data_IF_251000142987
#
_entry.id   IF_251000142987
#
_cell.length_a   1.000
_cell.length_b   1.000
_cell.length_c   1.000
_cell.angle_alpha   90.00
_cell.angle_beta   90.00
_cell.angle_gamma   90.00
#
_symmetry.space_group_name_H-M   'P 1'
#
loop_
_entity.id
_entity.type
_entity.pdbx_description
1 polymer ?
#
# COMPACT_ATOMS: atom_id res chain seq x y z
N UNK A 1 -11.83 -0.50 -28.93
CA UNK A 1 -10.81 -0.28 -28.08
C UNK A 1 -11.33 -0.91 -26.39
N UNK A 2 -11.09 -2.08 -26.63
CA UNK A 2 -11.66 -2.55 -25.02
C UNK A 2 -10.89 -2.94 -23.91
N UNK A 3 -10.93 -1.93 -23.23
CA UNK A 3 -10.59 -2.21 -21.60
C UNK A 3 -10.54 -3.34 -21.06
N UNK A 4 -10.53 -3.80 -21.34
CA UNK A 4 -10.81 -5.48 -20.21
C UNK A 4 -10.11 -5.58 -18.58
N UNK A 5 -9.64 -4.22 -18.05
CA UNK A 5 -9.02 -4.20 -16.89
C UNK A 5 -9.27 -2.97 -16.10
N UNK A 6 -10.58 -2.07 -16.64
CA UNK A 6 -10.47 -0.36 -16.54
C UNK A 6 -11.64 -0.90 -15.12
N UNK A 7 -11.72 -1.18 -14.15
CA UNK A 7 -12.93 -0.43 -12.95
C UNK A 7 -11.73 -0.12 -12.07
N UNK A 8 -11.86 1.39 -11.86
CA UNK A 8 -11.27 2.30 -10.71
C UNK A 8 -11.40 1.79 -9.44
N UNK A 9 -10.71 2.14 -8.86
CA UNK A 9 -10.71 1.36 -7.49
C UNK A 9 -11.50 2.47 -6.76
N UNK A 10 -12.57 1.63 -5.67
CA UNK A 10 -13.29 2.60 -4.70
C UNK A 10 -12.79 2.99 -3.72
N UNK A 11 -12.86 4.01 -3.22
CA UNK A 11 -12.02 4.54 -1.66
C UNK A 11 -11.73 3.92 -0.92
N UNK A 12 -12.66 3.55 -0.65
CA UNK A 12 -12.61 2.19 0.74
C UNK A 12 -11.23 1.10 0.32
N UNK A 13 -11.23 0.73 -1.09
CA UNK A 13 -10.06 -0.02 -1.58
C UNK A 13 -8.87 0.08 -1.31
N UNK A 14 -8.49 1.86 -1.79
CA UNK A 14 -7.29 2.28 -1.66
C UNK A 14 -7.05 3.16 0.01
N UNK A 15 -8.08 3.14 0.54
CA UNK A 15 -7.97 3.09 2.19
C UNK A 15 -7.32 1.59 3.13
N UNK A 16 -7.62 0.49 2.51
CA UNK A 16 -7.27 -0.85 2.68
C UNK A 16 -5.79 -1.02 2.40
N UNK A 17 -5.61 -0.60 0.55
CA UNK A 17 -4.10 -0.86 0.58
C UNK A 17 -3.32 0.20 1.30
N UNK A 18 -3.52 1.40 1.82
CA UNK A 18 -3.09 2.15 2.37
C UNK A 18 -3.07 2.04 4.23
N UNK A 19 -3.57 1.10 4.78
CA UNK A 19 -3.95 0.41 6.12
C UNK A 19 -2.89 -1.14 5.84
N UNK A 20 -2.69 -1.68 4.73
CA UNK A 20 -1.96 -2.92 4.51
C UNK A 20 -0.54 -2.15 4.47
N UNK A 21 0.15 -1.44 3.61
CA UNK A 21 1.58 -0.74 3.36
C UNK A 21 1.44 0.06 4.67
N UNK A 22 0.58 0.75 5.49
CA UNK A 22 1.61 1.52 6.67
C UNK A 22 1.72 0.45 7.80
N UNK A 23 0.72 -0.71 7.64
CA UNK A 23 1.76 -1.92 9.01
C UNK A 23 2.80 -2.55 8.71
N UNK A 24 2.73 -2.85 7.57
CA UNK A 24 3.85 -3.59 6.89
C UNK A 24 5.63 -2.54 7.15
N UNK A 25 5.11 -1.17 6.73
CA UNK A 25 6.34 -0.39 6.79
C UNK A 25 6.71 0.32 8.55
N UNK A 26 5.32 -0.13 9.32
CA UNK A 26 5.67 0.40 10.49
C UNK A 26 6.69 -0.75 11.52
N UNK A 27 6.04 -2.15 10.84
CA UNK A 27 6.63 -3.84 11.55
C UNK A 27 8.22 -3.60 10.83
N UNK A 28 8.32 -2.90 9.38
CA UNK A 28 10.27 -2.59 8.87
C UNK A 28 10.64 -1.52 9.90
N UNK A 29 10.28 -0.99 10.76
CA UNK A 29 10.68 0.40 11.29
C UNK A 29 10.80 1.66 10.10
N UNK A 30 10.05 1.82 9.08
CA UNK A 30 10.34 2.72 7.85
C UNK A 30 9.63 3.80 8.49
N UNK A 31 8.46 4.10 9.76
CA UNK A 31 8.56 5.45 10.33
C UNK A 31 9.40 6.29 11.60
N UNK A 32 10.68 5.83 11.15
CA UNK A 32 11.09 6.60 12.24
C UNK A 32 12.35 8.20 11.83
N UNK A 33 12.71 9.12 12.95
CA UNK A 33 11.88 9.51 13.90
C UNK A 33 10.72 8.99 14.53
N UNK A 34 10.06 8.91 15.74
CA UNK A 34 8.52 8.57 15.86
C UNK A 34 7.82 10.17 16.28
N UNK A 35 9.38 11.15 16.53
CA UNK A 35 8.33 12.39 15.68
C UNK A 35 7.88 13.04 14.71
N UNK A 36 8.44 12.27 13.39
CA UNK A 36 8.02 12.66 12.07
C UNK A 36 7.26 11.63 11.43
N UNK A 37 6.45 10.31 12.55
CA UNK A 37 5.95 9.16 12.04
C UNK A 37 4.40 9.13 11.62
N UNK A 38 3.81 10.45 12.54
CA UNK A 38 2.49 10.18 11.97
C UNK A 38 2.45 11.40 10.37
N UNK A 39 3.33 12.48 10.34
CA UNK A 39 3.94 13.26 9.00
C UNK A 39 4.23 12.26 7.51
N UNK A 40 4.73 11.37 8.03
CA UNK A 40 4.97 10.37 7.12
C UNK A 40 3.72 9.17 6.84
N UNK A 41 3.23 8.46 7.97
CA UNK A 41 2.34 7.98 7.29
C UNK A 41 0.45 8.76 6.61
N UNK A 42 0.41 10.14 7.32
CA UNK A 42 -0.30 11.15 6.49
C UNK A 42 0.26 11.35 5.25
N UNK A 43 1.41 11.55 4.86
CA UNK A 43 2.02 11.58 3.60
C UNK A 43 1.96 10.25 2.58
N UNK A 44 1.99 9.15 3.29
CA UNK A 44 1.98 8.04 2.61
C UNK A 44 0.46 7.58 2.21
N UNK A 45 -0.73 8.29 3.17
CA UNK A 45 -2.15 8.37 2.72
C UNK A 45 -2.51 8.90 1.37
N UNK A 46 -1.72 10.55 1.45
CA UNK A 46 -2.17 11.43 0.46
C UNK A 46 -1.57 10.68 -0.41
N UNK A 47 -0.66 10.30 -0.90
CA UNK A 47 -0.03 9.31 -2.23
C UNK A 47 -1.34 8.73 -2.87
N UNK A 48 -1.82 7.74 -1.85
CA UNK A 48 -2.68 6.72 -2.35
C UNK A 48 -3.94 7.35 -3.20
N UNK A 49 -4.26 8.48 -2.24
CA UNK A 49 -5.46 9.44 -3.10
C UNK A 49 -5.41 10.11 -4.07
N UNK A 50 -3.67 10.72 -4.50
CA UNK A 50 -3.93 11.02 -6.06
C UNK A 50 -3.82 10.43 -6.77
N UNK A 51 -3.93 9.09 -6.81
CA UNK A 51 -3.54 7.95 -7.94
C UNK A 51 -4.75 7.34 -8.56
N UNK A 52 -4.68 7.36 -9.69
CA UNK A 52 -6.15 6.99 -10.23
C UNK A 52 -5.90 5.56 -10.63
N UNK A 53 -5.97 5.04 -9.37
CA UNK A 53 -5.93 3.50 -9.46
C UNK A 53 -7.15 2.38 -9.92
N UNK A 54 -7.05 1.59 -10.69
CA UNK A 54 -7.87 0.80 -11.08
C UNK A 54 -8.06 -0.52 -9.51
N UNK A 55 -8.90 -1.39 -9.31
CA UNK A 55 -8.91 -2.71 -8.54
C UNK A 55 -7.76 -3.49 -8.89
N UNK A 56 -7.46 -3.54 -10.37
CA UNK A 56 -6.19 -4.69 -10.80
C UNK A 56 -4.86 -4.28 -10.33
N UNK A 57 -4.83 -2.66 -10.08
CA UNK A 57 -3.75 -2.21 -9.47
C UNK A 57 -3.64 -2.25 -8.08
N UNK A 58 -4.53 -2.24 -6.90
CA UNK A 58 -4.92 -2.15 -5.77
C UNK A 58 -4.23 -3.80 -5.21
N UNK A 59 -4.89 -4.68 -6.01
CA UNK A 59 -4.91 -6.24 -5.95
C UNK A 59 -3.20 -6.59 -6.11
N UNK A 60 -2.99 -5.92 -6.88
CA UNK A 60 -0.96 -6.45 -7.58
C UNK A 60 -0.62 -5.62 -6.47
N UNK A 61 -0.48 -4.41 -5.99
CA UNK A 61 0.20 -4.13 -4.94
C UNK A 61 0.04 -4.76 -3.75
N UNK A 62 -1.15 -5.01 -2.61
CA UNK A 62 -1.45 -6.22 -2.03
C UNK A 62 -0.30 -7.53 -2.20
N UNK A 63 -0.51 -7.88 -3.62
CA UNK A 63 0.28 -9.14 -4.02
C UNK A 63 1.62 -9.21 -3.97
N UNK A 64 1.88 -7.97 -4.33
CA UNK A 64 3.75 -7.85 -4.26
C UNK A 64 4.34 -7.06 -2.61
N UNK A 65 3.15 -6.87 -1.71
CA UNK A 65 3.49 -6.47 -0.29
C UNK A 65 3.87 -7.80 0.50
N UNK A 66 2.99 -8.90 0.30
CA UNK A 66 3.33 -10.44 0.67
C UNK A 66 4.00 -10.85 -0.14
N UNK A 67 4.43 -10.83 -1.13
CA UNK A 67 5.58 -11.32 -1.64
C UNK A 67 6.87 -11.04 -0.56
N UNK A 68 7.09 -9.26 -0.42
CA UNK A 68 8.17 -8.87 0.28
C UNK A 68 7.86 -9.48 1.36
N UNK A 69 6.87 -9.53 2.38
CA UNK A 69 6.86 -10.14 3.72
C UNK A 69 7.44 -11.19 3.78
N UNK A 70 6.78 -12.33 2.25
CA UNK A 70 7.11 -13.31 3.03
C UNK A 70 8.57 -13.66 2.58
N UNK A 71 9.34 -13.09 1.80
CA UNK A 71 10.97 -13.48 1.88
C UNK A 71 11.93 -12.97 3.08
N UNK A 72 11.26 -11.76 3.58
CA UNK A 72 12.05 -11.50 4.73
C UNK A 72 11.40 -12.66 6.45
N UNK A 73 10.24 -12.94 6.30
CA UNK A 73 10.05 -13.95 7.23
C UNK A 73 10.74 -15.62 6.83
N UNK A 74 11.36 -15.34 5.86
CA UNK A 74 12.02 -17.15 5.20
C UNK A 74 13.04 -16.74 5.17
N UNK A 75 14.05 -16.04 5.91
CA UNK A 75 15.47 -16.52 6.05
C UNK A 75 15.51 -17.82 7.25
N UNK A 76 15.51 -18.92 6.82
CA UNK A 76 15.81 -20.14 7.66
C UNK A 76 16.07 -21.61 6.71
#
# INVERSE_FOLDING_TARGET
>A
VELGRTELATRIEIEKLGDHFERVLDEAGFFFPAQKADGMKLNLRNLWSRMALTRADVQTFHGMLRQIMRREGGGG
#
